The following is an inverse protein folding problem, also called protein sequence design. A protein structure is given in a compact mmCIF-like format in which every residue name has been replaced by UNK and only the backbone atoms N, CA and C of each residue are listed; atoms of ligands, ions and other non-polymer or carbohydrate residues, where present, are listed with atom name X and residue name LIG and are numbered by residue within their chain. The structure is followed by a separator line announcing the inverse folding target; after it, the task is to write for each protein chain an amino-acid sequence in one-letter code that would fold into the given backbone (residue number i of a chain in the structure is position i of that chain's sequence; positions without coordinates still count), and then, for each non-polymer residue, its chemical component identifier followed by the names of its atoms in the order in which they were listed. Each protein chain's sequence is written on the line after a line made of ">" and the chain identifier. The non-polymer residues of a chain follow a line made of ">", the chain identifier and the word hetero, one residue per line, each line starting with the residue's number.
data_IF_702939115743
#
_entry.id   IF_702939115743
#
_cell.length_a   1.000
_cell.length_b   1.000
_cell.length_c   1.000
_cell.angle_alpha   90.00
_cell.angle_beta   90.00
_cell.angle_gamma   90.00
#
_symmetry.space_group_name_H-M   'P 1'
#
loop_
_entity.id
_entity.type
_entity.pdbx_description
1 polymer ?
#
# COMPACT_ATOMS: atom_id res chain seq x y z
N UNK A 1 0.61 2.77 12.95
CA UNK A 1 1.23 4.18 11.51
C UNK A 1 2.31 4.31 11.48
N UNK A 2 1.84 3.88 9.73
CA UNK A 2 2.96 3.20 8.66
C UNK A 2 3.42 5.13 8.29
N UNK A 3 2.26 5.89 8.02
CA UNK A 3 2.23 6.85 7.21
C UNK A 3 3.50 8.31 8.00
N UNK A 4 3.11 7.49 9.65
CA UNK A 4 4.11 9.00 10.77
C UNK A 4 5.91 8.18 10.67
N UNK A 5 5.94 6.92 10.24
CA UNK A 5 7.40 6.18 10.31
C UNK A 5 7.55 6.68 8.84
N UNK A 6 7.10 6.30 7.80
CA UNK A 6 7.73 6.57 6.29
C UNK A 6 7.83 8.05 6.79
N UNK A 7 7.42 9.00 7.28
CA UNK A 7 7.49 10.41 7.38
C UNK A 7 8.98 10.77 8.35
N UNK A 8 9.07 9.95 9.41
CA UNK A 8 10.14 10.02 10.60
C UNK A 8 11.51 9.23 9.10
N UNK A 9 10.91 8.69 8.66
CA UNK A 9 12.98 7.84 8.05
C UNK A 9 12.61 9.28 6.37
N UNK A 10 11.89 9.13 6.31
CA UNK A 10 12.19 10.56 5.11
C UNK A 10 12.77 11.85 5.52
N UNK A 11 12.32 11.90 6.60
CA UNK A 11 13.11 13.35 7.28
C UNK A 11 14.44 12.85 7.62
N UNK A 12 15.07 11.70 8.22
CA UNK A 12 16.20 11.11 9.20
C UNK A 12 16.73 10.93 7.75
N UNK A 13 16.23 10.73 6.41
CA UNK A 13 17.52 10.56 5.24
C UNK A 13 17.50 12.04 4.32
N UNK A 14 17.24 13.25 4.81
CA UNK A 14 17.23 14.33 4.47
C UNK A 14 16.69 14.49 2.72
N UNK A 15 15.25 13.51 3.24
CA UNK A 15 14.36 13.91 1.78
C UNK A 15 13.74 14.69 1.52
N UNK A 16 13.63 16.05 0.93
CA UNK A 16 12.71 17.23 0.97
C UNK A 16 11.19 16.64 0.62
N UNK A 17 9.92 16.37 1.49
CA UNK A 17 8.97 16.07 0.96
C UNK A 17 7.73 17.07 1.97
N UNK A 18 6.87 17.47 1.19
CA UNK A 18 5.50 17.76 2.07
C UNK A 18 4.63 17.02 2.24
N UNK A 19 3.28 17.32 2.92
CA UNK A 19 2.33 16.63 3.47
C UNK A 19 0.87 17.79 2.70
N UNK A 20 -0.26 17.33 2.28
CA UNK A 20 -1.07 18.30 2.13
C UNK A 20 -1.89 18.80 3.19
N UNK A 21 -2.21 17.56 3.92
CA UNK A 21 -3.00 18.12 5.53
C UNK A 21 -4.40 17.79 5.23
N UNK A 22 -4.79 18.96 5.70
CA UNK A 22 -6.45 19.17 5.73
C UNK A 22 -7.27 19.23 3.99
N UNK A 23 -6.01 19.38 3.39
CA UNK A 23 -6.78 19.51 1.79
C UNK A 23 -6.96 18.02 1.30
N UNK A 24 -5.71 16.97 1.54
CA UNK A 24 -6.17 15.85 1.11
C UNK A 24 -7.38 15.28 1.63
N UNK A 25 -8.02 14.45 0.27
CA UNK A 25 -9.14 14.28 0.22
C UNK A 25 -9.15 12.48 0.29
N UNK A 26 -10.06 11.69 0.33
CA UNK A 26 -9.89 10.26 -0.16
C UNK A 26 -9.90 10.31 -1.94
N UNK A 27 -8.45 9.60 -2.17
CA UNK A 27 -8.25 9.14 -3.70
C UNK A 27 -9.70 8.82 -4.47
N UNK A 28 -10.90 8.28 -3.89
CA UNK A 28 -11.71 7.30 -4.16
C UNK A 28 -11.87 6.51 -4.77
N UNK A 29 -10.70 5.65 -4.84
CA UNK A 29 -10.99 4.63 -4.79
C UNK A 29 -12.31 3.37 -4.24
N UNK A 30 -12.70 3.46 -3.13
CA UNK A 30 -13.64 2.79 -2.50
C UNK A 30 -14.98 3.35 -3.05
N UNK A 31 -14.98 3.95 -3.09
CA UNK A 31 -16.53 5.13 -3.83
C UNK A 31 -16.77 4.82 -5.31
N UNK A 32 -15.46 4.43 -6.14
CA UNK A 32 -15.68 4.11 -7.34
C UNK A 32 -16.01 2.83 -7.61
N UNK A 33 -15.59 1.55 -6.72
CA UNK A 33 -15.75 -0.02 -6.17
C UNK A 33 -17.02 -0.39 -6.08
N UNK A 34 -17.77 0.76 -5.23
CA UNK A 34 -19.40 0.44 -5.26
C UNK A 34 -20.11 1.40 -6.01
N UNK A 35 -19.60 1.67 -7.37
CA UNK A 35 -20.57 2.54 -8.65
C UNK A 35 -21.00 3.79 -8.35
N UNK A 36 -20.38 4.71 -7.58
CA UNK A 36 -20.48 5.68 -7.28
C UNK A 36 -19.51 6.63 -7.66
N UNK A 37 -19.59 6.45 -9.34
CA UNK A 37 -18.76 6.99 -10.08
C UNK A 37 -18.87 8.85 -10.11
N UNK A 38 -19.54 9.42 -10.07
CA UNK A 38 -20.24 10.87 -9.87
C UNK A 38 -19.55 11.28 -8.49
N UNK A 39 -19.04 10.64 -7.57
CA UNK A 39 -18.94 10.94 -6.26
C UNK A 39 -17.30 11.04 -6.31
N UNK A 40 -16.60 10.16 -7.42
CA UNK A 40 -15.13 9.60 -7.57
C UNK A 40 -14.84 10.74 -8.19
N UNK A 41 -15.34 11.41 -9.49
CA UNK A 41 -15.27 12.60 -10.46
C UNK A 41 -14.98 13.51 -9.61
N UNK A 42 -15.81 13.82 -8.60
CA UNK A 42 -15.72 15.23 -7.47
C UNK A 42 -14.76 14.95 -6.73
N UNK A 43 -14.54 14.06 -5.61
CA UNK A 43 -12.80 13.90 -5.31
C UNK A 43 -11.82 13.97 -5.64
N UNK A 44 -12.07 13.35 -7.19
CA UNK A 44 -10.67 13.36 -8.03
C UNK A 44 -10.18 14.93 -8.74
N UNK A 45 -11.48 15.91 -8.91
CA UNK A 45 -11.33 17.15 -9.13
C UNK A 45 -10.60 17.93 -8.15
N UNK A 46 -11.22 17.51 -6.80
CA UNK A 46 -10.84 18.48 -6.20
C UNK A 46 -9.53 18.38 -5.49
N UNK A 47 -8.95 16.79 -5.23
CA UNK A 47 -7.92 16.33 -5.15
C UNK A 47 -6.69 17.17 -6.56
N UNK A 48 -7.01 17.05 -7.53
CA UNK A 48 -6.31 17.63 -8.44
C UNK A 48 -6.09 18.88 -8.66
N UNK A 49 -7.07 19.52 -8.19
CA UNK A 49 -6.81 21.47 -8.03
C UNK A 49 -6.36 21.31 -7.02
N UNK A 50 -6.11 20.75 -5.52
CA UNK A 50 -5.42 20.55 -4.43
C UNK A 50 -3.77 20.60 -4.62
N UNK A 51 -3.80 19.46 -5.81
CA UNK A 51 -2.36 18.53 -6.27
C UNK A 51 -1.38 20.09 -6.76
N UNK A 52 -2.26 20.47 -7.95
CA UNK A 52 -1.74 21.42 -8.54
C UNK A 52 -1.23 22.45 -8.39
N UNK A 53 -1.55 23.01 -6.82
CA UNK A 53 -1.00 23.98 -6.01
C UNK A 53 0.19 23.59 -5.69
N UNK A 54 0.58 22.41 -5.46
CA UNK A 54 1.75 22.25 -4.75
C UNK A 54 2.78 22.13 -5.88
N UNK A 55 3.99 22.47 -5.98
CA UNK A 55 5.66 22.08 -5.78
C UNK A 55 6.13 20.28 -6.11
N UNK A 56 5.80 19.52 -7.02
CA UNK A 56 6.86 18.30 -6.34
C UNK A 56 7.28 17.70 -7.96
N UNK A 57 7.55 16.80 -7.18
CA UNK A 57 8.21 15.90 -8.50
C UNK A 57 7.22 14.67 -8.96
N UNK A 58 7.37 14.30 -8.05
CA UNK A 58 6.71 12.96 -7.28
C UNK A 58 5.90 12.70 -6.45
N UNK A 59 5.07 11.82 -6.41
CA UNK A 59 3.95 11.76 -5.22
C UNK A 59 3.88 10.21 -4.67
N UNK A 60 4.06 10.12 -3.28
CA UNK A 60 4.39 9.43 -2.61
C UNK A 60 3.26 8.93 -1.69
N UNK A 61 2.87 7.51 -1.84
CA UNK A 61 1.82 6.91 -0.94
C UNK A 61 2.29 5.81 -0.04
N UNK A 62 1.51 5.47 1.04
CA UNK A 62 1.67 4.45 1.56
C UNK A 62 0.43 3.47 1.70
N UNK A 63 -0.69 3.41 0.66
CA UNK A 63 -1.53 3.09 0.53
C UNK A 63 -1.59 2.40 -0.83
N UNK A 64 -1.71 1.53 -2.08
CA UNK A 64 -1.71 0.67 -2.72
C UNK A 64 -2.80 1.42 -3.50
N UNK A 65 -4.28 1.20 -2.70
CA UNK A 65 -5.39 2.24 -3.76
C UNK A 65 -5.40 3.20 -4.21
N UNK A 66 -4.62 4.30 -3.31
CA UNK A 66 -4.39 5.29 -3.76
C UNK A 66 -3.70 5.70 -4.88
N UNK A 67 -2.43 4.42 -4.77
CA UNK A 67 -1.69 4.77 -5.95
C UNK A 67 -1.78 4.39 -7.25
N UNK A 68 -3.33 2.66 -6.92
CA UNK A 68 -3.47 2.82 -8.21
C UNK A 68 -4.02 3.82 -9.05
N UNK A 69 -5.43 4.76 -7.67
CA UNK A 69 -6.49 5.56 -8.60
C UNK A 69 -5.41 6.55 -8.87
N UNK A 70 -4.26 7.01 -8.11
CA UNK A 70 -3.49 8.15 -8.38
C UNK A 70 -2.75 8.50 -9.87
N UNK A 71 -2.35 6.99 -9.83
CA UNK A 71 -1.61 6.47 -11.40
C UNK A 71 -2.05 6.38 -12.55
N UNK A 72 -3.07 5.39 -12.18
CA UNK A 72 -4.11 4.52 -13.50
C UNK A 72 -5.34 5.36 -13.65
N UNK A 73 -6.26 6.13 -12.95
CA UNK A 73 -7.82 6.26 -12.90
C UNK A 73 -8.03 8.08 -13.03
N UNK A 74 -6.80 8.83 -12.53
CA UNK A 74 -6.43 10.50 -12.47
C UNK A 74 -5.84 10.40 -13.34
N UNK A 75 -5.53 10.03 -14.76
CA UNK A 75 -4.96 10.39 -15.75
C UNK A 75 -6.41 11.09 -16.92
N UNK A 76 -7.03 10.28 -16.61
CA UNK A 76 -8.73 10.37 -17.21
C UNK A 76 -9.33 11.78 -17.35
N UNK A 77 -8.81 12.17 -16.16
CA UNK A 77 -9.77 13.14 -15.13
C UNK A 77 -8.58 14.19 -15.42
N UNK A 78 -7.29 14.23 -16.10
CA UNK A 78 -6.78 15.62 -16.20
C UNK A 78 -5.17 15.46 -15.54
N UNK A 79 -5.47 14.31 -14.18
CA UNK A 79 -4.06 14.62 -13.25
C UNK A 79 -3.29 13.29 -13.54
N UNK A 80 -2.17 13.61 -14.11
CA UNK A 80 -1.11 12.67 -15.00
C UNK A 80 -0.06 13.16 -13.98
N UNK A 81 0.28 12.08 -12.63
CA UNK A 81 1.14 12.49 -11.63
C UNK A 81 2.31 11.24 -11.74
N UNK A 82 3.72 11.47 -11.48
CA UNK A 82 4.54 10.67 -11.22
C UNK A 82 4.28 9.87 -9.89
N UNK A 83 3.72 8.57 -9.42
CA UNK A 83 3.44 8.34 -8.21
C UNK A 83 3.80 7.09 -7.89
N UNK A 84 4.65 6.89 -6.96
CA UNK A 84 5.48 5.88 -6.07
C UNK A 84 4.27 5.37 -4.88
N UNK A 85 4.68 4.39 -4.79
CA UNK A 85 4.14 2.89 -3.53
C UNK A 85 5.66 3.41 -2.71
N UNK A 86 5.51 3.80 -1.37
CA UNK A 86 6.64 3.95 -0.60
C UNK A 86 7.58 2.93 -0.12
N UNK A 87 7.56 1.88 -0.20
CA UNK A 87 8.07 0.59 -0.39
C UNK A 87 9.31 0.63 -1.84
N UNK A 88 8.76 1.17 -2.66
CA UNK A 88 9.68 1.25 -3.70
C UNK A 88 10.64 2.68 -4.01
N UNK A 89 10.36 3.80 -2.84
CA UNK A 89 11.01 4.94 -3.01
C UNK A 89 11.70 4.44 -1.67
N UNK A 90 11.81 3.55 -0.82
CA UNK A 90 12.72 3.49 0.31
C UNK A 90 13.52 2.57 -0.45
N UNK A 91 13.46 1.62 -0.82
CA UNK A 91 14.56 0.60 -1.59
C UNK A 91 15.14 1.13 -2.35
N UNK A 92 14.51 2.46 -3.17
CA UNK A 92 15.50 3.44 -4.14
C UNK A 92 16.41 4.10 -2.92
N UNK A 93 15.90 4.65 -2.25
CA UNK A 93 16.72 5.84 -1.45
C UNK A 93 17.99 4.67 -0.17
N UNK A 94 17.83 3.34 0.07
CA UNK A 94 18.60 2.10 0.43
C UNK A 94 19.89 1.95 -0.72
N UNK A 95 19.39 1.48 -2.16
CA UNK A 95 20.05 1.58 -2.82
C UNK A 95 21.04 2.26 -3.57
N UNK A 96 20.53 3.64 -3.75
CA UNK A 96 21.23 5.01 -4.05
C UNK A 96 22.02 5.40 -2.88
N UNK A 97 22.09 4.59 -1.40
CA UNK A 97 22.88 4.97 -0.51
C UNK A 97 22.39 6.02 0.16
N UNK A 98 21.63 6.91 0.11
CA UNK A 98 20.80 7.66 0.97
C UNK A 98 20.52 7.37 2.18
N UNK A 99 19.76 6.39 2.20
CA UNK A 99 19.50 5.82 3.38
C UNK A 99 20.67 4.34 3.68
N UNK A 100 20.90 4.53 4.89
CA UNK A 100 21.79 3.85 5.68
C UNK A 100 21.44 2.70 6.66
N UNK A 101 21.08 1.68 6.68
CA UNK A 101 20.42 0.57 7.42
C UNK A 101 21.49 0.27 8.71
N UNK A 102 21.30 0.68 10.20
CA UNK A 102 22.46 0.60 11.08
C UNK A 102 21.95 -0.28 11.27
N UNK A 103 20.94 -1.25 11.68
CA UNK A 103 21.05 -2.26 12.51
C UNK A 103 19.94 -3.23 11.26
N UNK A 104 20.09 -4.40 11.48
CA UNK A 104 19.61 -5.86 11.05
C UNK A 104 18.55 -6.29 11.59
N UNK A 105 17.46 -6.16 11.50
CA UNK A 105 15.87 -7.00 12.17
C UNK A 105 16.33 -8.37 12.81
N UNK A 106 17.00 -9.29 11.83
CA UNK A 106 17.18 -10.77 11.99
C UNK A 106 16.03 -11.95 12.73
N UNK A 107 15.00 -11.02 11.59
CA UNK A 107 13.71 -11.86 12.12
C UNK A 107 13.10 -12.82 10.71
N UNK A 108 12.61 -13.86 10.61
CA UNK A 108 11.39 -14.73 9.64
C UNK A 108 10.60 -14.27 9.29
N UNK A 109 9.97 -13.72 8.81
CA UNK A 109 8.64 -13.24 8.14
C UNK A 109 8.37 -13.73 7.31
N UNK A 110 6.58 -13.63 6.93
CA UNK A 110 6.02 -14.20 5.70
C UNK A 110 5.49 -12.69 5.29
N UNK A 111 5.10 -12.74 4.08
CA UNK A 111 4.59 -11.30 3.37
C UNK A 111 3.63 -11.35 2.79
N UNK A 112 2.30 -10.49 2.51
CA UNK A 112 0.87 -10.64 2.07
C UNK A 112 1.18 -9.34 0.69
N UNK A 113 0.94 -9.84 -0.49
CA UNK A 113 0.98 -9.17 -1.19
C UNK A 113 -0.24 -8.40 -1.73
N UNK A 114 -0.12 -7.19 -1.42
CA UNK A 114 -1.88 -6.30 -1.62
C UNK A 114 -2.10 -6.60 -3.32
N UNK A 115 -2.84 -6.85 -3.26
CA UNK A 115 -4.24 -6.69 -4.65
C UNK A 115 -3.80 -5.85 -5.27
N UNK A 116 -3.88 -4.47 -5.07
CA UNK A 116 -3.66 -3.34 -6.01
C UNK A 116 -1.97 -2.56 -5.97
N UNK A 117 -1.27 -3.16 -4.95
CA UNK A 117 -0.23 -3.21 -5.52
C UNK A 117 1.04 -4.29 -6.60
N UNK A 118 0.61 -5.62 -6.08
CA UNK A 118 1.20 -6.59 -6.91
C UNK A 118 0.21 -6.54 -8.31
N UNK A 119 -0.89 -7.56 -8.29
CA UNK A 119 -1.81 -7.85 -9.51
C UNK A 119 -2.24 -6.64 -10.47
N UNK A 120 -2.57 -5.84 -9.57
CA UNK A 120 -2.96 -4.46 -10.60
C UNK A 120 -1.80 -3.46 -11.18
N UNK A 121 -0.58 -3.73 -10.36
CA UNK A 121 0.52 -2.61 -11.00
C UNK A 121 1.85 -3.39 -10.84
N UNK A 122 2.09 -4.68 -10.59
CA UNK A 122 3.13 -5.69 -10.96
C UNK A 122 4.31 -5.06 -9.97
N UNK A 123 3.97 -4.52 -8.78
CA UNK A 123 5.04 -4.23 -7.90
C UNK A 123 5.05 -5.54 -6.73
N UNK A 124 5.79 -6.49 -7.15
CA UNK A 124 6.41 -7.42 -6.43
C UNK A 124 7.28 -7.46 -5.37
N UNK A 125 8.60 -7.16 -6.15
CA UNK A 125 9.80 -7.36 -6.02
C UNK A 125 10.98 -6.35 -4.73
N UNK A 126 9.88 -5.09 -4.92
CA UNK A 126 10.59 -3.96 -4.53
C UNK A 126 9.99 -4.17 -2.77
N UNK A 127 8.91 -4.62 -2.11
CA UNK A 127 8.94 -5.07 -0.72
C UNK A 127 8.98 -5.88 -0.39
N UNK A 128 9.61 -6.88 -1.41
CA UNK A 128 10.94 -7.78 -0.84
C UNK A 128 12.16 -7.70 -0.75
N UNK A 129 12.32 -7.15 -1.71
CA UNK A 129 13.71 -6.54 -1.56
C UNK A 129 13.98 -5.59 -0.28
N UNK A 130 13.09 -4.70 -0.02
CA UNK A 130 13.24 -4.02 0.95
C UNK A 130 13.12 -4.25 2.14
N UNK A 131 12.19 -5.67 2.73
CA UNK A 131 12.47 -6.47 3.43
C UNK A 131 14.09 -7.34 3.94
N UNK A 132 14.26 -7.58 2.77
CA UNK A 132 15.61 -8.48 2.68
C UNK A 132 17.04 -7.38 3.53
N UNK A 133 16.82 -6.38 2.87
CA UNK A 133 17.51 -4.98 3.19
C UNK A 133 17.66 -4.43 4.92
N UNK A 134 16.48 -4.87 5.28
CA UNK A 134 16.05 -4.62 6.54
C UNK A 134 16.70 -5.94 7.38
N UNK A 135 17.21 -7.12 6.91
CA UNK A 135 17.58 -8.30 7.72
C UNK A 135 16.53 -9.11 7.62
N UNK A 136 15.26 -8.91 7.00
CA UNK A 136 13.88 -9.88 6.95
C UNK A 136 14.57 -10.95 6.25
N UNK A 137 14.36 -12.80 7.14
CA UNK A 137 14.35 -13.76 6.28
C UNK A 137 12.67 -13.94 5.73
N UNK A 138 12.83 -13.89 4.74
CA UNK A 138 11.73 -14.11 3.63
C UNK A 138 10.76 -15.42 3.52
N UNK A 139 9.97 -15.91 4.13
CA UNK A 139 9.30 -17.39 4.26
C UNK A 139 7.83 -16.92 3.08
N UNK A 140 7.86 -17.40 2.21
CA UNK A 140 6.60 -17.07 1.23
C UNK A 140 5.86 -17.95 1.39
N UNK A 141 4.36 -17.39 1.37
CA UNK A 141 2.73 -18.61 1.57
C UNK A 141 2.70 -18.89 0.14
N UNK A 142 1.90 -20.43 0.28
CA UNK A 142 2.33 -21.28 -1.11
C UNK A 142 1.38 -19.77 -2.06
N UNK A 143 0.41 -19.11 -1.76
CA UNK A 143 -0.04 -18.69 -2.56
C UNK A 143 0.60 -16.59 -2.61
N UNK A 144 1.31 -16.81 -2.99
CA UNK A 144 2.10 -15.26 -3.68
C UNK A 144 2.10 -14.82 -4.91
N UNK A 145 2.41 -13.45 -4.49
CA UNK A 145 2.55 -12.64 -5.85
C UNK A 145 1.38 -12.44 -6.59
N UNK A 146 1.65 -12.87 -7.91
CA UNK A 146 0.28 -13.16 -9.03
C UNK A 146 -0.98 -13.98 -8.27
N UNK A 147 -0.83 -14.77 -7.73
CA UNK A 147 -1.69 -15.81 -7.04
C UNK A 147 -1.90 -15.63 -5.79
N UNK A 148 -1.72 -14.42 -4.89
CA UNK A 148 -1.96 -14.22 -4.05
C UNK A 148 -3.27 -14.03 -3.51
N UNK A 149 -3.82 -14.92 -2.20
CA UNK A 149 -5.19 -14.58 -1.63
C UNK A 149 -5.56 -13.24 -1.19
N UNK A 150 -6.50 -12.80 -1.78
CA UNK A 150 -7.33 -11.46 -1.04
C UNK A 150 -7.26 -11.56 0.48
N UNK A 151 -7.35 -10.48 0.57
CA UNK A 151 -7.71 -9.91 2.28
C UNK A 151 -8.72 -9.92 2.54
N UNK A 152 -9.66 -9.54 1.59
CA UNK A 152 -11.39 -9.39 1.60
C UNK A 152 -11.91 -7.94 1.96
N UNK A 153 -11.11 -7.38 1.97
CA UNK A 153 -11.07 -5.25 1.91
C UNK A 153 -11.74 -5.15 0.50
N UNK A 154 -11.67 -4.84 -0.33
CA UNK A 154 -11.90 -4.80 -1.71
C UNK A 154 -13.47 -4.71 -2.31
N UNK A 155 -13.44 -3.62 -3.00
CA UNK A 155 -15.16 -3.56 -3.57
C UNK A 155 -15.74 -2.85 -2.45
N UNK A 156 -15.47 -2.09 -1.23
CA UNK A 156 -16.04 -1.45 -0.31
C UNK A 156 -16.42 -2.44 0.60
N UNK A 157 -16.01 -4.12 0.98
CA UNK A 157 -16.55 -5.15 1.29
C UNK A 157 -15.61 -4.60 2.83
N UNK A 158 -14.37 -3.63 3.25
CA UNK A 158 -14.26 -3.25 4.10
C UNK A 158 -15.69 -2.62 5.29
N UNK A 159 -16.15 -2.02 4.77
CA UNK A 159 -17.48 -1.07 5.22
C UNK A 159 -18.46 -1.95 5.52
N UNK A 160 -18.88 -2.70 4.50
CA UNK A 160 -20.28 -3.62 4.75
C UNK A 160 -20.64 -5.02 5.79
N UNK A 161 -21.26 -5.11 6.11
CA UNK A 161 -21.54 -6.36 7.19
C UNK A 161 -21.01 -7.60 6.48
N UNK A 162 -21.07 -8.64 6.93
CA UNK A 162 -20.74 -9.85 6.85
C UNK A 162 -22.19 -10.64 6.13
N UNK A 163 -21.76 -10.96 5.26
CA UNK A 163 -23.13 -12.24 4.99
C UNK A 163 -23.22 -13.09 5.65
N UNK A 164 -24.67 -13.17 6.30
CA UNK A 164 -24.94 -14.31 7.19
C UNK A 164 -24.66 -15.89 6.95
N UNK A 165 -24.59 -16.15 5.77
CA UNK A 165 -23.85 -17.84 5.25
C UNK A 165 -22.26 -17.38 4.63
N UNK A 166 -21.72 -16.47 4.72
CA UNK A 166 -20.37 -16.25 5.02
C UNK A 166 -19.88 -17.97 6.26
N UNK A 167 -18.80 -18.33 6.04
CA UNK A 167 -18.79 -19.66 6.85
C UNK A 167 -17.23 -19.28 7.34
N UNK A 168 -16.39 -18.27 6.56
CA UNK A 168 -14.93 -18.24 6.60
C UNK A 168 -14.77 -16.98 6.06
N UNK A 169 -13.99 -15.69 6.64
CA UNK A 169 -13.74 -14.90 6.06
C UNK A 169 -12.38 -15.31 5.17
N UNK A 170 -12.55 -14.08 4.08
CA UNK A 170 -10.69 -14.21 3.43
C UNK A 170 -9.74 -14.02 4.01
N UNK A 171 -9.69 -13.03 4.56
CA UNK A 171 -8.52 -12.80 5.81
C UNK A 171 -8.22 -14.23 7.01
N UNK A 172 -9.30 -14.36 7.15
CA UNK A 172 -8.95 -15.66 8.29
C UNK A 172 -7.88 -16.72 7.55
N UNK A 173 -8.67 -17.31 6.13
CA UNK A 173 -7.97 -18.23 5.26
C UNK A 173 -6.66 -17.70 5.60
N UNK A 174 -6.25 -16.44 4.96
CA UNK A 174 -5.08 -15.91 4.65
C UNK A 174 -4.09 -15.75 5.81
N UNK A 175 -4.61 -15.48 6.97
CA UNK A 175 -3.84 -16.06 8.58
C UNK A 175 -3.58 -17.24 8.98
N UNK A 176 -4.59 -18.23 7.94
CA UNK A 176 -4.16 -19.40 8.48
C UNK A 176 -3.42 -19.70 7.32
N UNK A 177 -2.64 -19.90 6.51
CA UNK A 177 -1.93 -19.98 5.77
C UNK A 177 -0.89 -19.49 6.26
N UNK A 178 -0.36 -18.34 6.87
CA UNK A 178 0.93 -17.41 7.32
C UNK A 178 1.08 -18.25 8.26
N UNK A 179 -0.10 -18.67 9.37
CA UNK A 179 -0.04 -18.82 10.43
C UNK A 179 1.23 -20.71 10.54
N UNK A 180 0.41 -20.94 9.51
CA UNK A 180 1.06 -22.72 9.06
C UNK A 180 2.43 -22.68 8.80
N UNK A 181 3.00 -21.59 8.06
CA UNK A 181 4.62 -21.43 7.98
C UNK A 181 5.40 -21.36 9.82
N UNK A 182 4.77 -21.46 10.29
CA UNK A 182 5.24 -21.15 11.99
C UNK A 182 6.68 -20.11 11.60
N UNK A 183 6.30 -19.01 11.53
CA UNK A 183 7.17 -17.43 11.32
C UNK A 183 6.25 -16.63 11.80
N UNK A 184 7.03 -16.22 13.24
CA UNK A 184 6.45 -15.16 13.98
C UNK A 184 6.00 -13.78 13.64
N UNK A 185 5.92 -13.42 12.47
CA UNK A 185 5.70 -12.39 11.77
C UNK A 185 5.42 -12.17 10.43
N UNK A 186 3.88 -11.85 10.53
CA UNK A 186 3.40 -11.63 9.48
C UNK A 186 3.56 -9.77 8.71
N UNK A 187 3.89 -9.75 7.41
CA UNK A 187 4.21 -8.27 7.01
C UNK A 187 3.12 -7.69 5.67
N UNK A 188 2.98 -6.80 6.50
CA UNK A 188 1.79 -6.18 5.26
C UNK A 188 2.04 -4.84 4.47
N UNK A 189 1.63 -4.50 3.06
CA UNK A 189 1.99 -3.11 2.77
C UNK A 189 0.81 -2.04 1.55
N UNK A 190 -0.20 -2.68 3.31
CA UNK A 190 -1.58 -1.65 2.66
C UNK A 190 -1.98 -1.49 3.87
N UNK A 191 -2.87 -0.31 4.08
CA UNK A 191 -3.45 -0.04 5.60
C UNK A 191 -4.44 -0.55 5.54
N UNK A 192 -5.62 -1.51 4.85
CA UNK A 192 -6.74 -2.12 4.92
C UNK A 192 -6.08 -3.42 5.06
N UNK A 193 -5.13 -3.82 4.64
CA UNK A 193 -4.29 -5.31 4.95
C UNK A 193 -4.30 -5.37 6.26
N UNK A 194 -3.89 -4.60 7.04
CA UNK A 194 -3.48 -4.15 8.54
C UNK A 194 -4.74 -3.94 9.22
N UNK A 195 -5.57 -3.37 8.45
CA UNK A 195 -6.97 -3.36 9.23
C UNK A 195 -7.86 -4.63 9.09
N UNK A 196 -7.44 -5.71 8.46
CA UNK A 196 -8.20 -7.13 8.23
C UNK A 196 -7.51 -8.18 8.68
N UNK A 197 -6.06 -8.05 9.24
CA UNK A 197 -5.05 -9.05 9.99
C UNK A 197 -4.93 -8.81 11.10
N UNK A 198 -5.65 -7.59 11.81
CA UNK A 198 -5.27 -6.87 13.36
C UNK A 198 -6.54 -7.36 13.94
#
# INVERSE_FOLDING_TARGET
>A
DTTRKVAEVLTASGVDFGIMGKKEKSAGNDVRRIGEEGLFEQLAEQNIENIELCEFEEIVTTDPHTYNTLKNEYPKLGGDYTVKHYSTLLLELIESGQIHLSKKLDIASTFHDPCYLGRYNGIYDAPRRLMEQCGVELVEMPRNRENSFCCGAGGGQIWLQEHADMTQRPSEQRIEEAVGLGVGTFTVACPKDMNMYS
#
